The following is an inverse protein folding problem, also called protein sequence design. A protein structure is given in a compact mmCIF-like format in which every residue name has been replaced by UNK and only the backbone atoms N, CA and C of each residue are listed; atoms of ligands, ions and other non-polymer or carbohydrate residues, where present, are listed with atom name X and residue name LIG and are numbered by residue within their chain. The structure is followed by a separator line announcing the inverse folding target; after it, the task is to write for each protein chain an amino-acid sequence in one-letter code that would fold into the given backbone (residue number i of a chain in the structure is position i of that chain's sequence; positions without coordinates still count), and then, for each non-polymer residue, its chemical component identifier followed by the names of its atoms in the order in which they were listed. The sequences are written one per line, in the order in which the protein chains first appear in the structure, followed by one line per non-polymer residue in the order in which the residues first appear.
data_IF_262100108607
#
_entry.id   IF_262100108607
#
_cell.length_a   1.000
_cell.length_b   1.000
_cell.length_c   1.000
_cell.angle_alpha   90.00
_cell.angle_beta   90.00
_cell.angle_gamma   90.00
#
_symmetry.space_group_name_H-M   'P 1'
#
loop_
_entity.id
_entity.type
_entity.pdbx_description
1 polymer ?
#
# COMPACT_ATOMS: atom_id res chain seq x y z
N UNK A 1 -71.07 -7.83 5.48
CA UNK A 1 -69.46 -8.63 6.68
C UNK A 1 -68.50 -7.88 6.19
N UNK A 2 -67.70 -7.09 6.82
CA UNK A 2 -65.99 -6.58 6.06
C UNK A 2 -65.33 -7.83 6.54
N UNK A 3 -64.06 -8.10 5.61
CA UNK A 3 -62.83 -7.14 6.04
C UNK A 3 -62.32 -6.87 4.79
N UNK A 4 -61.78 -5.98 4.56
CA UNK A 4 -60.42 -5.01 3.60
C UNK A 4 -59.07 -5.29 4.64
N UNK A 5 -58.08 -5.93 4.31
CA UNK A 5 -56.91 -5.66 4.64
C UNK A 5 -55.85 -5.46 3.61
N UNK A 6 -55.59 -3.96 4.03
CA UNK A 6 -54.15 -3.16 3.62
C UNK A 6 -53.18 -3.85 3.85
N UNK A 7 -52.05 -4.57 3.29
CA UNK A 7 -50.92 -4.89 3.62
C UNK A 7 -50.12 -3.67 3.52
N UNK A 8 -49.53 -3.23 4.42
CA UNK A 8 -48.76 -2.31 4.42
C UNK A 8 -47.39 -2.71 4.37
N UNK A 9 -46.45 -2.91 3.35
CA UNK A 9 -45.27 -3.31 3.55
C UNK A 9 -44.09 -2.57 3.36
N UNK A 10 -43.67 -2.02 5.12
CA UNK A 10 -42.52 -1.56 5.09
C UNK A 10 -41.58 -2.13 5.40
N UNK A 11 -40.26 -1.56 4.74
CA UNK A 11 -39.04 -2.29 4.68
C UNK A 11 -38.11 -2.57 3.42
N UNK A 12 -37.03 -1.58 3.55
CA UNK A 12 -36.04 -1.20 4.65
C UNK A 12 -34.72 -0.21 3.51
N UNK A 13 -34.20 0.22 4.49
CA UNK A 13 -33.55 1.52 4.06
C UNK A 13 -32.29 0.58 2.84
N UNK A 14 -32.11 1.23 1.88
CA UNK A 14 -30.90 1.01 0.73
C UNK A 14 -29.47 0.97 1.58
N UNK A 15 -28.65 -0.06 1.84
CA UNK A 15 -27.66 0.10 2.04
C UNK A 15 -26.85 0.60 1.03
N UNK A 16 -26.39 2.27 1.51
CA UNK A 16 -25.02 2.76 1.12
C UNK A 16 -24.05 1.40 0.79
N UNK A 17 -23.90 1.10 -0.53
CA UNK A 17 -22.08 0.39 -0.59
C UNK A 17 -21.88 1.57 -0.65
N UNK A 18 -20.35 1.22 0.41
CA UNK A 18 -19.35 1.78 0.08
C UNK A 18 -18.30 1.53 -0.75
N UNK A 19 -18.33 2.72 -2.17
CA UNK A 19 -17.90 1.87 -3.19
C UNK A 19 -15.99 2.41 -2.62
N UNK A 20 -16.11 1.04 -2.18
CA UNK A 20 -14.49 1.09 -1.43
C UNK A 20 -13.23 1.14 -2.94
N UNK A 21 -13.30 2.30 -3.33
CA UNK A 21 -11.91 2.08 -4.33
C UNK A 21 -10.50 1.69 -3.74
N UNK A 22 -10.00 0.89 -3.44
CA UNK A 22 -8.58 0.35 -2.92
C UNK A 22 -7.92 1.31 -3.14
N UNK A 23 -7.20 1.85 -1.31
CA UNK A 23 -6.43 2.47 -1.87
C UNK A 23 -5.46 2.86 -2.68
N UNK A 24 -5.02 3.74 -3.04
CA UNK A 24 -4.08 3.81 -4.69
C UNK A 24 -2.88 2.95 -3.77
N UNK A 25 -2.23 2.02 -5.00
CA UNK A 25 -0.73 1.44 -4.52
C UNK A 25 -0.13 1.68 -3.70
N UNK A 26 0.32 3.06 -4.19
CA UNK A 26 1.22 4.18 -3.32
C UNK A 26 0.17 4.93 -2.48
N UNK A 27 0.45 4.22 -1.72
CA UNK A 27 0.27 5.68 -0.29
C UNK A 27 1.26 6.89 -0.37
N UNK A 28 0.90 7.52 0.30
CA UNK A 28 1.55 8.84 0.23
C UNK A 28 1.76 9.30 1.91
N UNK A 29 2.93 8.91 2.72
CA UNK A 29 3.35 9.32 4.06
C UNK A 29 3.65 10.57 4.47
N UNK A 30 2.80 11.20 5.56
CA UNK A 30 3.08 12.16 6.21
C UNK A 30 4.41 12.43 6.75
N UNK A 31 5.57 12.94 7.08
CA UNK A 31 6.67 13.75 7.55
C UNK A 31 6.21 14.16 8.80
N UNK A 32 5.18 14.18 8.90
CA UNK A 32 5.07 15.50 10.49
C UNK A 32 4.83 14.18 11.59
N UNK A 33 6.17 14.56 12.81
CA UNK A 33 5.66 13.46 13.64
C UNK A 33 4.57 13.42 14.46
N UNK A 34 3.89 12.15 14.55
CA UNK A 34 2.56 11.59 14.68
C UNK A 34 1.81 11.51 13.69
N UNK A 35 1.44 11.94 12.64
CA UNK A 35 0.84 11.89 11.52
C UNK A 35 1.75 10.70 10.33
N UNK A 36 2.92 10.16 10.69
CA UNK A 36 3.23 9.38 9.85
C UNK A 36 2.75 7.90 10.15
N UNK A 37 1.96 7.59 9.38
CA UNK A 37 1.47 6.04 9.56
C UNK A 37 2.15 5.55 8.92
N UNK A 38 3.21 5.05 8.95
CA UNK A 38 4.12 4.21 7.91
C UNK A 38 4.32 3.14 9.38
N UNK A 39 4.68 1.89 8.89
CA UNK A 39 4.82 0.91 9.99
C UNK A 39 6.45 1.21 10.43
N UNK A 40 6.61 0.80 12.08
CA UNK A 40 7.63 0.64 12.10
C UNK A 40 9.32 0.04 11.85
N UNK A 41 8.50 -0.76 10.95
CA UNK A 41 9.83 -1.53 9.90
C UNK A 41 9.83 -0.75 8.63
N UNK A 42 8.89 0.27 8.61
CA UNK A 42 9.50 1.10 7.71
C UNK A 42 9.54 2.49 7.83
N UNK A 43 10.43 3.42 6.89
CA UNK A 43 10.57 4.84 6.76
C UNK A 43 9.82 5.60 5.78
N UNK A 44 9.27 7.20 6.74
CA UNK A 44 8.94 7.80 5.36
C UNK A 44 9.82 8.63 4.77
N UNK A 45 9.80 8.78 3.46
CA UNK A 45 11.00 9.08 2.88
C UNK A 45 10.49 9.67 1.51
N UNK A 46 11.23 11.01 1.21
CA UNK A 46 11.01 12.07 0.08
C UNK A 46 11.32 11.56 -1.42
N UNK A 47 10.39 11.76 -2.35
CA UNK A 47 10.56 10.69 -3.40
C UNK A 47 11.19 12.03 -4.73
N UNK A 48 11.25 13.12 -4.32
CA UNK A 48 11.04 14.49 -4.78
C UNK A 48 9.77 14.80 -5.31
N UNK A 49 8.89 13.97 -5.55
CA UNK A 49 7.14 14.29 -5.82
C UNK A 49 6.52 14.26 -5.20
N UNK A 50 6.71 13.14 -4.17
CA UNK A 50 5.72 13.25 -2.58
C UNK A 50 6.75 12.05 -1.81
N UNK A 51 5.92 11.55 -0.42
CA UNK A 51 5.99 11.03 0.32
C UNK A 51 6.15 9.51 0.41
N UNK A 52 6.87 8.50 0.46
CA UNK A 52 6.34 7.14 0.62
C UNK A 52 7.17 6.43 1.71
N UNK A 53 5.83 4.98 2.01
CA UNK A 53 6.87 4.45 3.07
C UNK A 53 7.77 3.44 2.38
N UNK A 54 8.76 3.55 2.74
CA UNK A 54 10.37 2.21 2.21
C UNK A 54 10.54 1.69 3.27
N UNK A 55 10.42 0.25 2.60
CA UNK A 55 11.23 -0.71 3.60
C UNK A 55 12.55 -0.46 3.95
N UNK A 56 13.87 -0.96 4.56
CA UNK A 56 14.84 -0.70 5.53
C UNK A 56 15.51 -2.16 3.96
N UNK A 57 16.31 -0.96 3.77
CA UNK A 57 17.68 -1.89 2.78
C UNK A 57 17.65 -3.60 2.84
N UNK A 58 17.21 -4.37 2.07
CA UNK A 58 17.24 -5.76 1.60
C UNK A 58 16.01 -6.36 2.22
N UNK A 59 14.39 -5.47 2.98
CA UNK A 59 13.38 -6.10 3.17
C UNK A 59 12.44 -5.65 2.12
N UNK A 60 11.16 -6.77 2.27
CA UNK A 60 10.27 -6.09 1.17
C UNK A 60 9.12 -6.62 1.92
N UNK A 61 7.67 -6.50 1.68
CA UNK A 61 6.27 -6.64 2.29
C UNK A 61 6.12 -8.23 2.54
N UNK A 62 6.34 -8.43 1.31
CA UNK A 62 5.33 -9.64 0.67
C UNK A 62 6.25 -10.70 0.05
N UNK A 63 5.90 -12.27 0.17
CA UNK A 63 6.77 -13.04 -0.76
C UNK A 63 6.34 -13.24 -2.23
N UNK A 64 5.13 -12.63 -2.29
CA UNK A 64 4.81 -12.11 -3.92
C UNK A 64 5.08 -11.01 -4.43
N UNK A 65 5.89 -10.71 -5.36
CA UNK A 65 7.50 -9.71 -5.68
C UNK A 65 6.00 -8.96 -6.53
N UNK A 66 4.86 -9.91 -7.07
CA UNK A 66 4.06 -8.69 -8.17
C UNK A 66 2.84 -8.46 -7.56
N UNK A 67 3.08 -8.60 -5.65
CA UNK A 67 1.72 -7.90 -5.00
C UNK A 67 2.25 -6.35 -4.81
N UNK A 68 1.07 -5.25 -5.93
CA UNK A 68 1.50 -4.16 -6.01
C UNK A 68 0.44 -3.58 -5.01
N UNK A 69 -0.50 -4.49 -4.33
CA UNK A 69 -1.42 -3.51 -3.50
C UNK A 69 -0.19 -3.51 -2.06
N UNK A 70 0.55 -4.06 -2.00
CA UNK A 70 1.14 -4.46 -0.70
C UNK A 70 3.11 -4.19 -0.79
N UNK A 71 3.99 -3.89 -1.95
CA UNK A 71 4.78 -3.44 -2.67
C UNK A 71 5.02 -3.22 -4.05
N UNK A 72 6.21 -2.53 -3.65
CA UNK A 72 6.58 -2.16 -5.33
C UNK A 72 7.89 -1.49 -5.55
N UNK A 73 8.58 -1.38 -6.49
CA UNK A 73 9.93 -0.38 -6.69
C UNK A 73 8.98 0.43 -7.72
N UNK A 74 10.42 1.87 -7.91
CA UNK A 74 10.36 3.18 -8.62
C UNK A 74 11.79 3.29 -8.71
N UNK A 75 11.76 4.05 -10.35
CA UNK A 75 13.24 4.52 -10.54
C UNK A 75 13.36 5.84 -10.13
N UNK A 76 13.91 5.30 -8.92
CA UNK A 76 14.77 6.64 -7.75
C UNK A 76 15.95 6.18 -8.06
N UNK A 77 16.52 7.57 -8.79
CA UNK A 77 18.14 7.56 -8.75
C UNK A 77 18.56 7.47 -7.19
N UNK A 78 19.83 6.61 -7.05
CA UNK A 78 20.43 6.55 -6.00
C UNK A 78 19.94 5.48 -4.76
N UNK A 79 18.68 5.45 -5.23
CA UNK A 79 17.62 4.92 -3.94
C UNK A 79 16.86 3.57 -4.74
N UNK A 80 17.34 3.24 -5.76
CA UNK A 80 16.76 1.86 -6.51
C UNK A 80 16.49 0.83 -5.87
N UNK A 81 17.33 0.64 -4.74
CA UNK A 81 17.43 -0.75 -3.53
C UNK A 81 15.77 -0.84 -2.72
N UNK A 82 15.18 0.14 -2.72
CA UNK A 82 14.24 0.58 -2.21
C UNK A 82 12.61 0.01 -2.78
N UNK A 83 11.97 -0.97 -1.55
CA UNK A 83 11.20 -1.41 -1.49
C UNK A 83 10.04 -0.05 -0.81
N UNK A 84 8.81 0.30 -1.64
CA UNK A 84 8.06 1.18 -1.19
C UNK A 84 6.48 0.23 -1.09
N UNK A 85 6.16 1.24 -0.09
CA UNK A 85 4.71 0.25 0.81
C UNK A 85 3.63 1.12 0.70
N UNK A 86 2.45 0.90 0.98
CA UNK A 86 1.13 1.59 1.66
C UNK A 86 1.66 1.90 2.88
N UNK A 87 0.87 3.20 3.57
CA UNK A 87 0.88 3.14 5.16
C UNK A 87 0.14 2.03 6.08
N UNK A 88 0.71 1.65 6.97
CA UNK A 88 0.35 0.58 8.02
C UNK A 88 0.92 -0.62 7.57
N UNK A 89 1.74 -1.11 6.33
CA UNK A 89 2.28 -2.06 5.60
C UNK A 89 3.58 -2.16 6.21
N UNK A 90 3.91 -3.42 7.01
CA UNK A 90 4.88 -3.89 7.90
C UNK A 90 5.94 -4.34 6.43
N UNK A 91 7.38 -4.09 6.58
CA UNK A 91 8.23 -5.36 5.95
C UNK A 91 9.55 -5.94 6.51
N UNK A 92 8.74 -7.06 6.80
CA UNK A 92 9.76 -8.59 8.16
C UNK A 92 10.15 -9.54 6.82
N UNK A 93 9.75 -9.43 5.86
CA UNK A 93 10.28 -10.56 5.24
C UNK A 93 11.68 -9.65 4.21
N UNK A 94 12.27 -10.73 4.07
CA UNK A 94 13.85 -10.63 3.75
C UNK A 94 13.34 -10.63 2.12
N UNK A 95 14.84 -9.59 1.30
CA UNK A 95 14.74 -10.04 -0.08
C UNK A 95 15.56 -11.08 -0.52
N UNK A 96 15.47 -11.39 -1.64
CA UNK A 96 15.91 -12.91 -2.32
C UNK A 96 17.50 -12.87 -1.79
N UNK A 97 18.27 -11.62 -2.05
CA UNK A 97 19.68 -11.39 -1.89
C UNK A 97 19.26 -10.15 -1.12
N UNK A 98 19.25 -10.17 0.34
CA UNK A 98 19.25 -9.52 1.29
C UNK A 98 20.73 -8.57 1.31
N UNK A 99 21.50 -9.16 1.45
CA UNK A 99 23.05 -8.40 1.66
C UNK A 99 23.66 -8.32 0.44
N UNK A 100 23.12 -8.29 -0.67
CA UNK A 100 23.86 -7.69 -2.02
C UNK A 100 24.14 -6.58 -2.03
N UNK A 101 24.88 -5.79 -3.34
CA UNK A 101 25.08 -4.59 -3.80
C UNK A 101 23.63 -4.22 -3.58
N UNK A 102 23.68 -2.43 -3.76
CA UNK A 102 22.30 -1.64 -3.71
C UNK A 102 21.75 -1.91 -5.01
N UNK A 103 22.47 -2.56 -6.23
CA UNK A 103 21.64 -2.81 -7.38
C UNK A 103 20.95 -4.14 -7.53
N UNK A 104 21.72 -4.68 -6.43
CA UNK A 104 20.97 -6.77 -6.23
C UNK A 104 19.63 -6.15 -5.21
N UNK A 105 19.75 -5.67 -4.27
CA UNK A 105 19.15 -5.93 -3.23
C UNK A 105 17.82 -5.76 -3.85
N UNK A 106 16.59 -6.64 -3.45
CA UNK A 106 15.09 -6.55 -3.44
C UNK A 106 14.79 -6.36 -5.16
N UNK A 107 15.50 -6.88 -6.04
CA UNK A 107 15.34 -6.47 -7.49
C UNK A 107 14.40 -7.63 -7.73
N UNK A 108 14.26 -8.79 -7.38
CA UNK A 108 13.06 -9.65 -7.81
C UNK A 108 11.65 -8.69 -7.49
N UNK A 109 11.25 -8.05 -6.53
CA UNK A 109 10.18 -6.79 -6.59
C UNK A 109 10.38 -5.97 -7.68
N UNK A 110 8.84 -6.06 -8.29
CA UNK A 110 8.05 -5.51 -9.32
C UNK A 110 8.62 -3.85 -9.69
N UNK A 111 9.48 -3.26 -10.72
CA UNK A 111 9.61 -1.97 -10.78
C UNK A 111 8.28 -1.13 -11.60
N UNK A 112 8.15 -0.26 -11.67
CA UNK A 112 6.76 0.82 -12.21
C UNK A 112 7.44 2.17 -12.29
N UNK A 113 7.27 2.68 -13.50
CA UNK A 113 7.91 3.36 -13.94
C UNK A 113 6.80 5.05 -13.39
N UNK A 114 6.09 4.57 -12.81
CA UNK A 114 5.12 5.81 -11.58
C UNK A 114 4.48 4.77 -11.01
N UNK A 115 3.73 5.68 -9.37
CA UNK A 115 2.64 4.98 -8.93
C UNK A 115 1.94 3.65 -9.79
N UNK A 116 1.53 2.73 -9.44
CA UNK A 116 0.39 1.79 -10.17
C UNK A 116 -0.84 2.40 -9.55
N UNK A 117 -1.70 2.42 -10.68
CA UNK A 117 -3.43 3.23 -10.62
C UNK A 117 -4.22 1.86 -9.82
#
# INVERSE_FOLDING_TARGET
MHISTLVLIIGAASLVAANGTPPPPCGTCNPVSGKNRCDVTTSCINTGTSFHCACRAGYKASQNNNDVSRQFRLPMPNYEFLVFVPENTACNTLCNNPFGMPSELCNEVKLYNQCPA
#
